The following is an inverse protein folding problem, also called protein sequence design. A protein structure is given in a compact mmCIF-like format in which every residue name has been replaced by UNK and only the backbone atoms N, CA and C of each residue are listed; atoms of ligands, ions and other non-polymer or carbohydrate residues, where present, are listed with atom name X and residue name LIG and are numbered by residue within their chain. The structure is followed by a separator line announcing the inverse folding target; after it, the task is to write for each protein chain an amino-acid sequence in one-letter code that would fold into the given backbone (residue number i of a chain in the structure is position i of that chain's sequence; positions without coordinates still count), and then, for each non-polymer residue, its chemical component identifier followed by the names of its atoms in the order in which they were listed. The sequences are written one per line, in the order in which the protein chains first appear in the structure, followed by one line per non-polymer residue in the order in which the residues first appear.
data_IF_371333528953
#
_entry.id   IF_371333528953
#
_cell.length_a   1.000
_cell.length_b   1.000
_cell.length_c   1.000
_cell.angle_alpha   90.00
_cell.angle_beta   90.00
_cell.angle_gamma   90.00
#
_symmetry.space_group_name_H-M   'P 1'
#
loop_
_entity.id
_entity.type
_entity.pdbx_description
1 polymer ?
#
# COMPACT_ATOMS: atom_id res chain seq x y z
N UNK A 1 -49.78 38.34 -47.55
CA UNK A 1 -48.39 38.32 -47.52
C UNK A 1 -47.34 39.34 -46.47
N UNK A 2 -47.17 39.00 -45.39
CA UNK A 2 -46.51 40.06 -44.28
C UNK A 2 -45.24 38.92 -43.62
N UNK A 3 -44.05 39.54 -43.79
CA UNK A 3 -42.91 39.25 -43.13
C UNK A 3 -42.88 39.83 -41.97
N UNK A 4 -43.27 38.92 -41.17
CA UNK A 4 -42.50 38.94 -39.22
C UNK A 4 -42.75 37.70 -38.35
N UNK A 5 -41.52 37.44 -37.82
CA UNK A 5 -41.47 36.47 -36.84
C UNK A 5 -40.11 35.88 -37.83
N UNK A 6 -39.04 35.88 -37.22
CA UNK A 6 -38.05 35.18 -36.66
C UNK A 6 -37.37 35.73 -35.77
N UNK A 7 -37.32 35.97 -34.56
CA UNK A 7 -36.16 36.66 -33.05
C UNK A 7 -36.83 35.56 -31.83
N UNK A 8 -36.51 34.58 -31.51
CA UNK A 8 -36.40 33.55 -30.47
C UNK A 8 -35.26 33.59 -30.04
N UNK A 9 -35.25 34.10 -28.93
CA UNK A 9 -33.80 33.70 -28.34
C UNK A 9 -33.28 32.85 -27.50
N UNK A 10 -32.28 32.05 -28.06
CA UNK A 10 -32.04 30.69 -27.47
C UNK A 10 -30.97 31.51 -26.35
N UNK A 11 -31.40 31.06 -25.31
CA UNK A 11 -31.26 31.48 -24.10
C UNK A 11 -30.18 29.85 -23.53
N UNK A 12 -29.17 29.70 -23.81
CA UNK A 12 -27.99 29.36 -23.89
C UNK A 12 -28.23 29.33 -21.88
N UNK A 13 -28.98 28.28 -21.43
CA UNK A 13 -28.45 27.54 -19.78
C UNK A 13 -27.25 27.29 -19.79
N UNK A 14 -26.14 27.95 -19.16
CA UNK A 14 -24.51 27.71 -18.39
C UNK A 14 -25.41 26.80 -17.14
N UNK A 15 -25.53 25.44 -17.29
CA UNK A 15 -25.02 24.16 -16.58
C UNK A 15 -24.61 25.20 -15.15
N UNK A 16 -24.47 25.79 -14.39
CA UNK A 16 -23.80 26.14 -13.37
C UNK A 16 -23.44 24.77 -12.85
N UNK A 17 -21.84 24.49 -13.01
CA UNK A 17 -21.56 23.46 -12.18
C UNK A 17 -21.49 23.53 -10.76
N UNK A 18 -22.46 23.31 -9.97
CA UNK A 18 -22.37 23.16 -8.54
C UNK A 18 -21.49 22.28 -7.91
N UNK A 19 -20.10 23.21 -7.64
CA UNK A 19 -19.55 22.39 -6.65
C UNK A 19 -20.34 21.93 -5.26
N UNK A 20 -20.28 20.72 -5.49
CA UNK A 20 -20.99 20.05 -4.61
C UNK A 20 -19.84 20.58 -3.43
N UNK A 21 -20.31 20.93 -1.94
CA UNK A 21 -19.60 21.34 -1.06
C UNK A 21 -18.49 20.05 -0.88
N UNK A 22 -17.39 19.72 -0.92
CA UNK A 22 -16.64 19.16 -0.37
C UNK A 22 -16.89 18.59 0.81
N UNK A 23 -17.57 17.73 1.43
CA UNK A 23 -17.24 17.90 2.62
C UNK A 23 -16.39 16.71 2.68
N UNK A 24 -15.24 16.88 4.05
CA UNK A 24 -14.02 16.54 3.97
C UNK A 24 -14.37 14.95 4.32
N UNK A 25 -13.60 14.25 3.16
CA UNK A 25 -13.50 12.78 2.74
C UNK A 25 -12.66 12.31 3.78
N UNK A 26 -13.39 11.20 4.64
CA UNK A 26 -12.68 10.82 5.76
C UNK A 26 -11.86 9.80 5.49
N UNK A 27 -10.28 9.70 5.28
CA UNK A 27 -9.76 8.40 4.20
C UNK A 27 -9.62 7.90 5.22
N UNK A 28 -9.32 6.11 4.61
CA UNK A 28 -9.45 5.14 5.71
C UNK A 28 -7.67 5.05 6.55
N UNK A 29 -7.69 5.25 7.12
CA UNK A 29 -6.66 4.45 8.05
C UNK A 29 -6.56 3.41 8.43
N UNK A 30 -5.14 2.72 8.24
CA UNK A 30 -4.75 1.03 8.59
C UNK A 30 -3.39 1.41 9.26
N UNK A 31 -2.88 0.69 10.01
CA UNK A 31 -1.19 0.24 10.74
C UNK A 31 -0.44 -0.81 10.11
N UNK A 32 0.49 -0.78 9.73
CA UNK A 32 1.15 -1.91 8.65
C UNK A 32 2.16 -2.38 10.10
N UNK A 33 1.96 -3.84 10.73
CA UNK A 33 2.62 -4.64 11.36
C UNK A 33 4.62 -4.07 11.58
N UNK A 34 4.96 -3.25 10.49
CA UNK A 34 6.15 -3.10 10.24
C UNK A 34 6.61 -1.54 11.61
N UNK A 35 5.48 -0.95 11.83
CA UNK A 35 5.59 0.28 12.79
C UNK A 35 5.83 0.00 14.11
N UNK A 36 5.31 -1.07 14.30
CA UNK A 36 5.19 -1.70 15.77
C UNK A 36 5.34 -3.10 16.14
N UNK A 37 6.67 -3.49 15.13
CA UNK A 37 7.69 -4.65 15.45
C UNK A 37 8.25 -4.79 16.80
N UNK A 38 8.82 -3.69 17.01
CA UNK A 38 9.83 -3.36 17.73
C UNK A 38 9.28 -3.95 19.21
N UNK A 39 7.98 -3.93 19.44
CA UNK A 39 7.33 -4.17 20.63
C UNK A 39 6.99 -6.02 20.60
N UNK A 40 7.51 -6.76 19.41
CA UNK A 40 7.53 -7.84 19.68
C UNK A 40 6.30 -8.75 20.07
N UNK A 41 5.06 -7.93 19.91
CA UNK A 41 3.68 -8.54 20.51
C UNK A 41 3.33 -9.75 19.19
N UNK A 42 2.72 -10.71 19.59
CA UNK A 42 1.98 -11.75 19.09
C UNK A 42 0.99 -11.03 18.14
N UNK A 43 0.72 -11.74 16.98
CA UNK A 43 -0.59 -11.02 16.08
C UNK A 43 -1.78 -10.51 17.06
N UNK A 44 -2.36 -11.66 17.89
CA UNK A 44 -3.47 -11.37 18.78
C UNK A 44 -3.34 -10.22 19.23
N UNK A 45 -2.07 -9.92 20.36
CA UNK A 45 -2.01 -8.38 20.85
C UNK A 45 -1.45 -7.13 20.03
N UNK A 46 -1.32 -7.51 18.67
CA UNK A 46 -1.14 -5.97 17.39
C UNK A 46 -2.75 -6.22 17.49
N UNK A 47 -3.24 -6.98 16.92
CA UNK A 47 -5.15 -6.54 16.41
C UNK A 47 -5.53 -5.90 17.20
N UNK A 48 -5.59 -6.36 18.91
CA UNK A 48 -5.97 -5.32 20.13
C UNK A 48 -5.41 -4.22 20.04
N UNK A 49 -4.64 -4.12 19.82
CA UNK A 49 -3.69 -2.67 19.95
C UNK A 49 -4.12 -1.70 19.11
N UNK A 50 -3.96 -2.12 17.59
CA UNK A 50 -4.51 -1.16 16.56
C UNK A 50 -5.92 -1.29 17.04
N UNK A 51 -6.98 -1.79 16.99
CA UNK A 51 -7.77 -1.93 17.12
C UNK A 51 -8.61 -0.92 18.37
N UNK A 52 -8.13 -1.03 19.61
CA UNK A 52 -7.89 0.18 20.62
C UNK A 52 -7.37 1.40 20.35
N UNK A 53 -6.56 1.53 19.13
CA UNK A 53 -6.18 2.57 18.81
C UNK A 53 -7.19 3.65 17.83
N UNK A 54 -8.36 2.90 17.49
CA UNK A 54 -8.92 3.23 16.32
C UNK A 54 -8.54 3.04 14.95
N UNK A 55 -7.34 2.67 14.31
CA UNK A 55 -7.33 2.15 12.96
C UNK A 55 -8.82 1.43 12.44
N UNK A 56 -9.13 1.83 11.29
CA UNK A 56 -9.91 1.09 10.56
C UNK A 56 -9.35 -0.50 9.95
N UNK A 57 -8.00 -0.63 9.61
CA UNK A 57 -7.36 -1.23 9.18
C UNK A 57 -6.14 -1.88 9.02
N UNK A 58 -5.48 -2.82 8.99
CA UNK A 58 -4.58 -3.55 9.85
C UNK A 58 -3.81 -4.46 8.26
N UNK A 59 -2.85 -4.25 8.20
CA UNK A 59 -1.39 -5.16 7.72
C UNK A 59 -0.40 -6.21 8.51
N UNK A 60 -0.79 -7.52 8.55
CA UNK A 60 0.09 -7.92 9.69
C UNK A 60 0.94 -8.90 8.60
N UNK A 61 2.04 -8.99 9.25
CA UNK A 61 2.84 -9.84 8.51
C UNK A 61 2.57 -11.14 8.54
N UNK A 62 2.69 -12.26 7.03
CA UNK A 62 2.49 -13.17 7.13
C UNK A 62 3.67 -14.66 7.98
N UNK A 63 4.45 -14.19 8.51
CA UNK A 63 5.41 -14.74 9.65
C UNK A 63 4.39 -15.23 10.94
N UNK A 64 3.58 -13.88 11.74
CA UNK A 64 3.29 -13.62 12.16
C UNK A 64 1.92 -14.50 12.15
N UNK A 65 1.19 -14.23 11.02
CA UNK A 65 -0.06 -15.16 10.72
C UNK A 65 0.38 -16.79 11.07
N UNK A 66 1.58 -17.38 10.23
CA UNK A 66 1.96 -18.60 10.47
C UNK A 66 2.07 -18.99 12.09
N UNK A 67 2.68 -17.83 12.48
CA UNK A 67 3.33 -18.04 14.19
C UNK A 67 1.84 -18.54 14.96
N UNK A 68 0.65 -17.30 14.58
CA UNK A 68 -0.80 -17.67 15.32
C UNK A 68 -1.52 -18.96 15.10
N UNK A 69 -1.17 -19.40 13.46
CA UNK A 69 -2.08 -20.89 13.59
C UNK A 69 -0.96 -21.96 14.22
N UNK A 70 -0.14 -21.67 14.35
CA UNK A 70 1.06 -22.84 15.03
C UNK A 70 0.56 -22.63 16.70
N UNK A 71 0.50 -21.66 16.90
CA UNK A 71 0.38 -21.62 18.33
C UNK A 71 -1.27 -21.84 19.16
N UNK A 72 -2.27 -21.73 17.97
CA UNK A 72 -3.48 -21.87 17.91
C UNK A 72 -4.35 -20.79 18.06
N UNK A 73 -3.95 -19.46 17.88
CA UNK A 73 -4.11 -18.20 18.71
C UNK A 73 -5.27 -17.52 17.30
N UNK A 74 -4.95 -18.06 16.14
CA UNK A 74 -5.32 -17.81 15.23
C UNK A 74 -6.71 -17.22 14.53
N UNK A 75 -8.24 -18.56 14.78
CA UNK A 75 -9.16 -17.87 14.98
C UNK A 75 -9.58 -17.08 15.67
N UNK A 76 -9.09 -17.18 16.92
CA UNK A 76 -9.29 -15.90 18.50
C UNK A 76 -9.07 -14.50 17.37
N UNK A 77 -7.59 -14.48 16.99
CA UNK A 77 -7.32 -13.24 16.50
C UNK A 77 -7.69 -12.51 15.32
N UNK A 78 -8.94 -13.57 14.43
CA UNK A 78 -9.68 -13.02 13.66
C UNK A 78 -11.25 -12.76 14.28
N UNK A 79 -11.35 -13.52 15.06
CA UNK A 79 -12.81 -13.35 15.36
C UNK A 79 -12.38 -11.93 16.27
N UNK A 80 -11.50 -11.55 17.24
CA UNK A 80 -11.27 -10.16 17.43
C UNK A 80 -11.05 -8.75 16.49
N UNK A 81 -10.62 -9.29 15.45
CA UNK A 81 -10.60 -8.12 14.29
C UNK A 81 -11.97 -7.83 13.93
N UNK A 82 -12.62 -8.69 13.76
CA UNK A 82 -14.08 -8.84 13.56
C UNK A 82 -14.96 -7.85 14.39
N UNK A 83 -15.04 -8.12 15.71
CA UNK A 83 -15.43 -7.75 16.69
C UNK A 83 -15.61 -6.39 16.50
N UNK A 84 -14.35 -5.87 16.81
CA UNK A 84 -13.81 -4.76 17.06
C UNK A 84 -13.84 -3.52 15.81
N UNK A 85 -14.61 -4.24 14.49
CA UNK A 85 -14.68 -3.95 13.24
C UNK A 85 -13.21 -3.41 12.47
N UNK A 86 -12.49 -3.97 12.66
CA UNK A 86 -10.83 -3.86 12.24
C UNK A 86 -10.88 -4.76 11.16
N UNK A 87 -10.72 -4.29 9.90
CA UNK A 87 -10.23 -5.21 8.64
C UNK A 87 -8.81 -4.97 8.47
N UNK A 88 -8.04 -6.45 7.82
CA UNK A 88 -7.12 -6.69 7.42
C UNK A 88 -6.88 -6.19 6.02
N UNK A 89 -5.98 -5.35 5.74
CA UNK A 89 -6.09 -4.87 4.27
C UNK A 89 -5.35 -5.53 3.55
N UNK A 90 -4.33 -5.73 3.97
CA UNK A 90 -3.18 -6.61 2.73
C UNK A 90 -1.87 -7.51 3.82
N UNK A 91 -1.93 -7.84 3.66
CA UNK A 91 -0.58 -9.05 4.26
C UNK A 91 0.54 -9.25 2.97
N UNK A 92 1.64 -8.97 4.20
CA UNK A 92 3.15 -8.14 3.81
C UNK A 92 4.01 -9.77 3.93
N UNK A 93 3.71 -9.99 2.99
CA UNK A 93 4.44 -11.33 2.43
C UNK A 93 6.13 -11.46 1.78
N UNK A 94 7.05 -12.54 1.43
CA UNK A 94 8.55 -12.08 0.94
C UNK A 94 8.30 -13.40 0.56
N UNK A 95 7.82 -13.98 -0.39
CA UNK A 95 7.88 -15.30 -1.55
C UNK A 95 8.80 -14.65 -2.70
N UNK A 96 10.16 -15.87 -2.67
CA UNK A 96 10.71 -15.27 -3.58
C UNK A 96 10.58 -15.58 -5.20
N UNK A 97 9.01 -15.10 -5.09
CA UNK A 97 8.44 -15.37 -6.48
C UNK A 97 9.35 -14.78 -8.01
N UNK A 98 9.89 -14.15 -7.45
CA UNK A 98 10.75 -13.29 -9.26
C UNK A 98 12.25 -14.11 -9.21
N UNK A 99 12.34 -14.84 -8.40
CA UNK A 99 14.26 -15.01 -8.40
C UNK A 99 13.83 -15.81 -10.03
N UNK A 100 15.44 -15.73 -10.34
CA UNK A 100 15.99 -16.41 -11.72
C UNK A 100 16.17 -17.57 -11.18
N UNK A 101 16.20 -18.30 -10.78
CA UNK A 101 16.78 -19.43 -10.50
C UNK A 101 15.12 -20.34 -10.49
N UNK A 102 15.30 -21.51 -11.26
CA UNK A 102 13.89 -21.59 -11.58
C UNK A 102 13.21 -22.80 -10.23
N UNK A 103 13.99 -22.99 -9.50
CA UNK A 103 13.50 -24.12 -8.37
C UNK A 103 13.69 -22.69 -6.93
N UNK A 104 14.42 -21.93 -7.19
CA UNK A 104 14.06 -20.72 -5.77
C UNK A 104 12.41 -20.20 -6.48
N UNK A 105 12.36 -19.80 -7.28
CA UNK A 105 11.47 -19.36 -7.94
C UNK A 105 9.68 -20.73 -7.45
N UNK A 106 9.83 -21.38 -7.74
CA UNK A 106 8.74 -22.55 -7.83
C UNK A 106 8.96 -22.78 -5.81
N UNK A 107 9.64 -22.88 -5.24
CA UNK A 107 9.14 -22.73 -4.01
C UNK A 107 8.74 -21.41 -3.01
N UNK A 108 9.11 -20.33 -3.84
CA UNK A 108 8.51 -18.58 -3.52
C UNK A 108 7.31 -18.84 -4.01
N UNK A 109 6.90 -19.68 -5.03
CA UNK A 109 5.57 -19.54 -5.27
C UNK A 109 4.30 -20.54 -4.59
N UNK A 110 5.19 -21.72 -4.36
CA UNK A 110 4.32 -22.56 -2.93
C UNK A 110 4.26 -21.59 -1.92
N UNK A 111 5.44 -20.98 -1.46
CA UNK A 111 4.78 -20.16 0.03
C UNK A 111 4.07 -19.48 -0.11
N UNK A 112 4.27 -18.71 -1.24
CA UNK A 112 3.21 -17.12 -1.82
C UNK A 112 1.77 -18.09 -2.12
N UNK A 113 1.33 -19.19 -2.50
CA UNK A 113 -0.03 -20.21 -2.35
C UNK A 113 -0.21 -20.19 -0.63
N UNK A 114 0.41 -20.76 0.13
CA UNK A 114 0.05 -21.07 1.49
C UNK A 114 -0.01 -19.77 2.27
N UNK A 115 0.19 -18.74 2.14
CA UNK A 115 0.58 -17.24 2.74
C UNK A 115 -1.24 -16.80 1.86
N UNK A 116 -1.50 -16.96 0.83
CA UNK A 116 -2.72 -16.40 -0.15
C UNK A 116 -3.74 -17.58 0.63
N UNK A 117 -3.42 -18.80 1.02
CA UNK A 117 -4.49 -19.15 1.46
C UNK A 117 -4.88 -19.14 3.13
N UNK A 118 -3.82 -18.71 3.94
CA UNK A 118 -3.99 -17.84 5.45
C UNK A 118 -4.83 -16.61 5.20
N UNK A 119 -4.26 -15.81 4.38
CA UNK A 119 -5.02 -14.80 4.16
C UNK A 119 -6.47 -14.82 4.01
N UNK A 120 -6.92 -15.52 3.13
CA UNK A 120 -8.28 -16.13 2.16
C UNK A 120 -8.94 -16.16 3.88
N UNK A 121 -8.72 -17.43 4.54
CA UNK A 121 -9.27 -17.76 5.56
C UNK A 121 -9.29 -17.01 6.62
N UNK A 122 -8.42 -15.76 6.92
CA UNK A 122 -8.64 -14.23 7.61
C UNK A 122 -9.73 -13.23 7.08
N UNK A 123 -10.02 -13.38 5.93
CA UNK A 123 -10.84 -12.28 5.42
C UNK A 123 -10.00 -11.06 4.40
N UNK A 124 -8.71 -11.53 4.23
CA UNK A 124 -7.60 -10.22 3.84
C UNK A 124 -7.52 -10.15 2.17
N UNK A 125 -7.82 -9.52 1.74
CA UNK A 125 -8.16 -9.79 0.35
C UNK A 125 -6.84 -9.31 -0.57
N UNK A 126 -5.41 -8.88 -0.17
CA UNK A 126 -4.56 -8.58 -0.57
C UNK A 126 -3.38 -9.29 0.18
N UNK A 127 -2.14 -9.28 -1.19
CA UNK A 127 -1.05 -9.99 -0.43
C UNK A 127 -0.06 -9.00 -1.33
N UNK A 128 1.42 -8.76 -0.79
CA UNK A 128 2.60 -7.60 -1.28
C UNK A 128 3.30 -8.93 -2.01
N UNK A 129 3.87 -8.53 -3.26
CA UNK A 129 4.00 -9.15 -4.08
C UNK A 129 5.44 -8.20 -4.16
N UNK A 130 6.67 -8.46 -3.18
CA UNK A 130 8.07 -7.75 -3.42
C UNK A 130 8.79 -8.22 -4.12
N UNK A 131 9.98 -7.48 -4.18
CA UNK A 131 10.94 -8.23 -4.89
C UNK A 131 12.47 -8.81 -4.49
N UNK A 132 11.67 -9.58 -3.31
CA UNK A 132 12.75 -10.41 -2.64
C UNK A 132 13.71 -11.77 -3.45
N UNK A 133 14.95 -11.66 -2.62
CA UNK A 133 15.58 -12.74 -3.35
C UNK A 133 16.70 -11.70 -4.79
N UNK A 134 16.17 -10.69 -5.17
CA UNK A 134 16.36 -10.12 -6.26
C UNK A 134 16.87 -8.63 -6.01
N UNK A 135 16.43 -8.19 -4.62
CA UNK A 135 16.46 -6.93 -4.61
C UNK A 135 18.22 -5.74 -4.25
N UNK A 136 19.23 -6.58 -3.49
CA UNK A 136 20.31 -6.39 -3.34
C UNK A 136 21.28 -6.24 -4.30
N UNK A 137 22.15 -5.25 -4.31
CA UNK A 137 23.54 -4.88 -5.31
C UNK A 137 24.01 -6.40 -5.17
N UNK A 138 24.75 -6.29 -6.27
CA UNK A 138 25.03 -7.83 -7.20
C UNK A 138 24.09 -9.08 -7.30
N UNK A 139 22.73 -8.61 -7.11
CA UNK A 139 21.95 -9.51 -7.61
C UNK A 139 21.65 -9.67 -9.29
N UNK A 140 21.00 -10.21 -9.62
CA UNK A 140 21.53 -10.69 -11.16
C UNK A 140 20.41 -9.57 -11.66
N UNK A 141 20.23 -8.86 -12.84
CA UNK A 141 19.50 -7.76 -13.39
C UNK A 141 18.38 -8.64 -14.37
N UNK A 142 17.49 -7.96 -13.86
CA UNK A 142 15.95 -8.37 -14.60
C UNK A 142 15.43 -7.19 -15.60
N UNK A 143 15.02 -7.68 -16.71
CA UNK A 143 14.05 -6.93 -17.33
C UNK A 143 12.43 -6.54 -16.72
N UNK A 144 11.80 -5.67 -17.09
CA UNK A 144 10.18 -5.51 -16.41
C UNK A 144 9.45 -6.98 -17.26
N UNK A 145 10.19 -6.95 -18.53
CA UNK A 145 9.10 -8.60 -19.30
C UNK A 145 9.78 -9.41 -18.24
N UNK A 146 10.80 -10.08 -18.19
CA UNK A 146 11.04 -11.23 -17.29
C UNK A 146 10.05 -11.07 -15.81
N UNK A 147 10.25 -9.54 -15.18
CA UNK A 147 9.40 -9.01 -14.04
C UNK A 147 8.02 -9.84 -14.27
N UNK A 148 7.46 -9.23 -15.01
CA UNK A 148 5.59 -9.25 -15.54
C UNK A 148 5.56 -10.70 -15.74
N UNK A 149 6.15 -11.92 -16.49
CA UNK A 149 6.16 -13.27 -17.00
C UNK A 149 6.23 -13.59 -15.54
N UNK A 150 7.11 -13.61 -14.72
CA UNK A 150 6.87 -14.19 -13.29
C UNK A 150 5.61 -13.96 -12.35
N UNK A 151 5.37 -12.33 -12.43
CA UNK A 151 4.06 -11.93 -11.83
C UNK A 151 2.71 -12.17 -12.07
N UNK A 152 2.73 -12.73 -13.81
CA UNK A 152 1.49 -13.51 -14.05
C UNK A 152 1.22 -14.84 -13.44
N UNK A 153 2.54 -15.04 -12.91
CA UNK A 153 1.74 -16.55 -11.85
C UNK A 153 1.53 -16.24 -10.75
N UNK A 154 1.90 -15.36 -10.50
CA UNK A 154 1.07 -14.72 -8.62
C UNK A 154 0.02 -14.01 -8.81
N UNK A 155 -0.91 -13.37 -10.15
CA UNK A 155 -2.01 -12.92 -10.42
C UNK A 155 -2.51 -14.13 -10.71
N UNK A 156 -2.23 -15.02 -11.46
CA UNK A 156 -3.40 -16.11 -11.82
C UNK A 156 -4.08 -17.24 -10.45
N UNK A 157 -2.91 -17.16 -9.71
CA UNK A 157 -2.98 -17.65 -8.22
C UNK A 157 -3.73 -16.80 -7.50
N UNK A 158 -3.69 -15.59 -7.41
CA UNK A 158 -4.43 -14.79 -6.61
C UNK A 158 -5.66 -14.55 -7.10
N UNK A 159 -6.08 -15.11 -8.37
CA UNK A 159 -7.18 -14.91 -8.82
C UNK A 159 -8.04 -16.17 -8.87
N UNK A 160 -7.83 -17.24 -8.49
CA UNK A 160 -7.94 -18.55 -7.73
C UNK A 160 -8.08 -18.45 -6.75
N UNK A 161 -7.50 -17.82 -5.92
CA UNK A 161 -7.88 -17.85 -3.99
C UNK A 161 -8.22 -16.67 -3.33
N UNK A 162 -9.05 -15.46 -4.46
CA UNK A 162 -9.55 -14.89 -4.32
C UNK A 162 -8.90 -13.67 -3.27
N UNK A 163 -7.19 -13.45 -3.10
CA UNK A 163 -6.29 -12.70 -2.91
C UNK A 163 -5.50 -11.81 -4.11
N UNK A 164 -5.42 -10.54 -3.68
CA UNK A 164 -5.28 -9.78 -4.86
C UNK A 164 -3.80 -9.67 -4.30
N UNK A 165 -2.53 -10.00 -5.90
CA UNK A 165 -1.73 -9.54 -5.53
C UNK A 165 -0.98 -7.99 -6.12
N UNK A 166 -0.56 -7.33 -4.76
CA UNK A 166 -0.37 -6.27 -5.20
C UNK A 166 1.24 -5.81 -5.19
N UNK A 167 1.75 -5.55 -6.73
CA UNK A 167 3.45 -5.49 -6.95
C UNK A 167 4.13 -4.27 -6.49
N UNK A 168 4.89 -4.70 -5.31
CA UNK A 168 5.49 -3.94 -4.42
C UNK A 168 6.87 -3.40 -4.90
N UNK A 169 7.22 -2.15 -5.69
CA UNK A 169 8.39 -1.64 -5.52
C UNK A 169 9.10 -1.90 -4.57
N UNK A 170 10.68 -1.59 -3.88
CA UNK A 170 11.64 -1.16 -3.06
C UNK A 170 12.60 -0.10 -3.55
N UNK A 171 12.87 1.13 -3.28
CA UNK A 171 13.41 2.18 -3.40
C UNK A 171 14.99 2.09 -3.76
N UNK A 172 15.04 0.83 -2.57
CA UNK A 172 17.18 0.40 -2.74
C UNK A 172 17.31 -0.84 -3.72
N UNK A 173 16.13 -0.88 -4.19
CA UNK A 173 15.97 -2.39 -5.25
C UNK A 173 16.77 -1.98 -6.15
N UNK A 174 17.63 -3.29 -6.73
CA UNK A 174 18.71 -3.09 -8.04
C UNK A 174 17.64 -3.92 -9.27
N UNK A 175 16.46 -3.65 -8.94
CA UNK A 175 15.52 -4.18 -10.00
C UNK A 175 14.27 -3.44 -10.67
N UNK A 176 13.53 -3.24 -9.75
CA UNK A 176 12.09 -2.76 -9.43
C UNK A 176 12.25 -1.91 -8.19
N UNK A 177 12.60 -0.17 -8.66
CA UNK A 177 12.39 0.76 -7.38
C UNK A 177 11.58 2.15 -7.80
N UNK A 178 11.25 2.21 -8.85
CA UNK A 178 10.28 3.21 -9.19
C UNK A 178 8.72 2.52 -9.34
N UNK A 179 7.86 3.55 -8.99
CA UNK A 179 6.60 3.64 -9.62
C UNK A 179 6.24 3.65 -11.29
N UNK A 180 7.14 3.72 -11.50
CA UNK A 180 6.85 4.11 -13.37
C UNK A 180 7.37 2.74 -14.02
N UNK A 181 8.38 2.20 -13.44
CA UNK A 181 8.38 1.11 -13.50
C UNK A 181 7.44 -0.69 -13.21
N UNK A 182 7.05 -0.19 -11.92
CA UNK A 182 5.85 -1.24 -11.94
C UNK A 182 4.88 -0.56 -12.62
N UNK A 183 4.83 0.39 -13.12
CA UNK A 183 3.26 0.83 -14.02
C UNK A 183 3.65 -0.44 -15.59
N UNK A 184 5.05 0.27 -16.00
CA UNK A 184 5.40 -0.29 -16.80
C UNK A 184 4.93 -2.11 -16.83
N UNK A 185 5.54 -3.06 -15.51
CA UNK A 185 5.46 -4.26 -15.21
C UNK A 185 3.43 -4.72 -15.98
N UNK A 186 3.00 -4.00 -14.86
CA UNK A 186 1.18 -4.26 -14.88
C UNK A 186 0.87 -4.18 -16.67
N UNK A 187 1.27 -3.08 -17.43
CA UNK A 187 1.28 -2.98 -18.57
C UNK A 187 1.60 -3.89 -19.41
N UNK A 188 2.35 -4.64 -19.30
CA UNK A 188 2.46 -5.85 -19.35
C UNK A 188 1.88 -7.23 -19.15
N UNK A 189 2.07 -7.21 -17.82
CA UNK A 189 0.84 -8.22 -17.58
C UNK A 189 -0.31 -8.91 -18.18
N UNK A 190 -1.40 -7.66 -18.12
CA UNK A 190 -2.43 -7.73 -18.90
C UNK A 190 -3.37 -8.51 -18.15
N UNK A 191 -3.28 -8.17 -16.92
CA UNK A 191 -4.33 -9.39 -16.20
C UNK A 191 -5.21 -8.25 -15.61
N UNK A 192 -6.73 -8.81 -15.71
CA UNK A 192 -7.52 -8.17 -14.37
C UNK A 192 -7.21 -7.60 -13.03
N UNK A 193 -7.46 -7.34 -12.32
CA UNK A 193 -7.39 -6.62 -11.30
C UNK A 193 -5.58 -6.58 -10.73
N UNK A 194 -4.97 -6.37 -11.85
CA UNK A 194 -3.61 -5.61 -11.09
C UNK A 194 -3.48 -4.39 -10.80
N UNK A 195 -2.41 -4.52 -9.44
CA UNK A 195 -2.51 -3.41 -8.86
C UNK A 195 -1.01 -3.35 -8.30
N UNK A 196 -0.09 -2.03 -7.84
CA UNK A 196 0.90 -1.87 -7.29
C UNK A 196 0.40 -1.44 -5.60
N UNK A 197 1.01 -2.19 -5.06
CA UNK A 197 1.48 -1.42 -3.51
C UNK A 197 2.53 -0.52 -3.74
N UNK A 198 2.24 0.56 -3.32
CA UNK A 198 3.09 2.12 -3.66
C UNK A 198 3.22 2.25 -2.12
N UNK A 199 4.32 3.38 -2.22
CA UNK A 199 5.35 3.65 -0.83
C UNK A 199 5.76 5.07 -1.18
N UNK A 200 4.96 5.88 -0.57
CA UNK A 200 5.86 7.26 -0.32
C UNK A 200 7.37 7.21 -0.15
N UNK A 201 8.08 6.97 0.81
CA UNK A 201 9.19 6.50 0.96
C UNK A 201 10.21 5.94 0.07
N UNK A 202 9.34 4.94 -0.62
CA UNK A 202 10.30 4.15 -1.62
C UNK A 202 9.72 4.95 -3.18
N UNK A 203 9.52 5.44 -3.03
CA UNK A 203 9.00 6.58 -4.52
C UNK A 203 10.06 7.39 -4.22
N UNK A 204 10.45 7.97 -3.29
CA UNK A 204 11.46 8.97 -3.16
C UNK A 204 12.69 8.43 -3.09
N UNK A 205 13.13 7.53 -2.46
CA UNK A 205 14.29 6.71 -2.17
C UNK A 205 14.80 6.22 -3.61
N UNK A 206 13.75 5.67 -4.69
CA UNK A 206 14.39 5.06 -5.66
C UNK A 206 14.23 6.16 -6.64
N UNK A 207 13.79 7.34 -6.38
CA UNK A 207 13.90 8.70 -6.97
C UNK A 207 12.84 9.05 -8.45
N UNK A 208 12.15 7.91 -8.33
CA UNK A 208 10.62 8.31 -8.76
C UNK A 208 10.22 9.97 -8.52
N UNK A 209 9.05 10.00 -9.80
CA UNK A 209 8.39 11.08 -9.84
C UNK A 209 7.03 10.71 -9.18
N UNK A 210 6.44 11.85 -7.81
CA UNK A 210 5.11 11.93 -7.40
C UNK A 210 3.86 12.38 -8.47
N UNK A 211 4.51 12.54 -9.37
CA UNK A 211 3.34 13.44 -10.91
C UNK A 211 2.94 11.41 -11.88
N UNK A 212 3.80 10.29 -11.31
CA UNK A 212 3.29 9.17 -11.48
C UNK A 212 2.24 9.02 -11.45
N UNK A 213 1.75 9.41 -9.93
CA UNK A 213 0.91 8.74 -9.35
C UNK A 213 -0.78 9.45 -10.11
N UNK A 214 -0.41 9.99 -10.98
CA UNK A 214 -1.54 10.98 -11.85
C UNK A 214 -2.03 9.89 -12.56
N UNK A 215 -1.30 8.80 -13.39
CA UNK A 215 -1.50 7.97 -14.10
C UNK A 215 -2.34 6.60 -13.46
N UNK A 216 -2.62 6.68 -11.97
CA UNK A 216 -2.92 5.28 -11.46
C UNK A 216 -4.18 5.65 -11.56
N UNK A 217 -5.08 4.42 -11.47
CA UNK A 217 -6.91 4.12 -11.67
C UNK A 217 -7.31 3.86 -9.83
N UNK A 218 -7.99 4.10 -9.71
CA UNK A 218 -9.11 3.12 -8.31
C UNK A 218 -8.45 2.08 -8.05
N UNK A 219 -8.57 1.39 -9.07
CA UNK A 219 -8.43 -0.46 -8.66
C UNK A 219 -7.08 -0.55 -8.83
N UNK A 220 -5.70 0.23 -9.29
CA UNK A 220 -4.68 0.01 -9.13
C UNK A 220 -3.93 0.25 -7.86
N UNK A 221 -4.47 1.11 -6.87
CA UNK A 221 -3.93 1.55 -6.07
C UNK A 221 -4.64 1.56 -4.45
N UNK A 222 -5.11 0.24 -3.88
CA UNK A 222 -6.09 -0.27 -2.86
C UNK A 222 -5.33 0.37 -1.60
N UNK A 223 -4.18 -0.06 -1.87
CA UNK A 223 -3.71 0.66 -0.36
C UNK A 223 -2.35 1.34 -0.60
N UNK A 224 -2.26 2.42 0.34
CA UNK A 224 -0.78 3.57 -0.46
C UNK A 224 0.34 3.40 1.08
N UNK A 225 1.21 2.83 1.48
CA UNK A 225 2.04 2.64 2.36
C UNK A 225 2.83 4.90 2.56
N UNK A 226 2.56 4.75 3.66
CA UNK A 226 2.24 6.43 4.48
C UNK A 226 3.33 6.47 5.94
N UNK A 227 4.50 7.00 4.54
CA UNK A 227 5.83 7.58 5.47
C UNK A 227 6.41 8.53 4.99
N UNK A 228 7.29 9.13 6.03
CA UNK A 228 8.10 10.59 5.16
C UNK A 228 9.76 10.37 5.36
N UNK A 229 10.01 11.44 4.64
CA UNK A 229 11.68 10.86 4.95
C UNK A 229 12.53 12.30 5.62
N UNK A 230 13.60 12.07 6.00
CA UNK A 230 14.30 13.60 6.94
C UNK A 230 14.97 14.14 5.56
N UNK A 231 15.05 14.97 6.13
CA UNK A 231 16.08 16.43 4.91
C UNK A 231 17.48 16.47 5.46
N UNK A 232 17.85 15.21 6.61
CA UNK A 232 19.35 15.66 6.96
C UNK A 232 20.43 14.16 6.45
N UNK A 233 20.01 13.42 5.57
CA UNK A 233 20.67 13.00 4.93
C UNK A 233 20.23 12.60 3.71
N UNK A 234 21.36 12.46 2.56
CA UNK A 234 21.34 12.42 1.14
C UNK A 234 20.13 11.29 0.81
N UNK A 235 19.14 11.51 -0.19
CA UNK A 235 18.37 10.28 -0.71
C UNK A 235 18.98 8.74 -1.05
N UNK A 236 20.22 8.57 -1.62
CA UNK A 236 21.22 7.78 -1.77
C UNK A 236 21.50 6.97 -0.38
N UNK A 237 21.41 7.33 0.81
CA UNK A 237 21.77 7.09 2.07
C UNK A 237 20.66 6.68 2.67
N UNK A 238 19.35 7.27 2.63
CA UNK A 238 18.51 6.85 3.27
C UNK A 238 18.24 4.95 3.72
N UNK A 239 18.10 4.45 4.60
CA UNK A 239 17.32 2.90 4.63
C UNK A 239 15.83 3.19 5.62
N UNK A 240 15.72 2.05 6.01
CA UNK A 240 14.67 2.24 6.23
C UNK A 240 14.05 2.69 7.91
N UNK A 241 15.31 2.42 8.58
CA UNK A 241 15.43 3.08 9.53
C UNK A 241 15.16 4.66 9.89
N UNK A 242 15.76 5.15 8.83
CA UNK A 242 15.89 6.62 8.96
C UNK A 242 14.16 6.90 8.73
N UNK A 243 12.98 6.23 8.29
CA UNK A 243 12.08 7.04 7.84
C UNK A 243 11.16 7.24 9.36
N UNK A 244 10.09 8.30 9.02
CA UNK A 244 9.99 9.47 9.88
C UNK A 244 8.23 9.35 9.84
N UNK A 245 7.64 10.05 10.74
CA UNK A 245 6.02 9.91 11.06
C UNK A 245 5.78 10.62 9.80
N UNK A 246 4.64 10.71 8.62
CA UNK A 246 4.07 11.47 7.54
C UNK A 246 4.11 12.95 8.20
N UNK A 247 4.73 13.80 7.26
CA UNK A 247 4.20 15.30 7.78
C UNK A 247 5.96 15.46 8.75
N UNK A 248 6.15 14.98 9.30
CA UNK A 248 7.67 15.32 9.63
C UNK A 248 9.03 14.86 8.70
N UNK A 249 8.36 15.08 7.62
CA UNK A 249 9.59 15.30 6.39
C UNK A 249 9.41 16.38 5.24
N UNK A 250 9.71 15.40 3.93
CA UNK A 250 9.89 16.28 2.96
C UNK A 250 9.04 15.25 1.67
N UNK A 251 8.06 14.72 2.30
CA UNK A 251 7.14 14.54 1.42
C UNK A 251 5.90 15.17 1.10
N UNK A 252 5.44 15.07 -0.61
CA UNK A 252 4.67 16.16 -1.29
C UNK A 252 3.12 16.01 -0.70
N UNK A 253 2.57 16.01 0.14
CA UNK A 253 1.99 15.52 0.72
C UNK A 253 0.31 15.99 0.39
N UNK A 254 0.49 17.93 0.25
CA UNK A 254 -0.40 18.11 -0.54
C UNK A 254 -0.85 18.08 -2.01
N UNK A 255 0.34 17.82 -2.56
CA UNK A 255 -0.01 17.49 -4.20
C UNK A 255 -0.01 16.42 -4.67
N UNK A 256 0.34 15.02 -3.71
CA UNK A 256 0.07 13.98 -3.55
C UNK A 256 -1.24 13.42 -2.92
N UNK A 257 -1.91 14.13 -1.79
CA UNK A 257 -3.55 13.80 -2.07
C UNK A 257 -4.87 14.88 -2.88
N UNK A 258 -3.72 15.64 -3.46
CA UNK A 258 -5.00 16.92 -4.54
C UNK A 258 -4.52 15.39 -5.76
N UNK A 259 -3.42 15.39 -6.38
CA UNK A 259 -3.49 14.17 -7.21
C UNK A 259 -4.55 12.84 -7.04
N UNK A 260 -4.38 12.50 -5.86
CA UNK A 260 -5.05 11.37 -5.47
C UNK A 260 -6.89 11.70 -5.80
N UNK A 261 -7.30 12.60 -5.40
CA UNK A 261 -8.71 13.35 -5.21
C UNK A 261 -8.96 13.71 -6.36
N UNK A 262 -8.12 14.39 -7.47
CA UNK A 262 -8.25 14.43 -8.87
C UNK A 262 -8.95 13.07 -9.72
N UNK A 263 -8.06 12.03 -9.28
CA UNK A 263 -7.96 10.88 -9.71
C UNK A 263 -8.87 9.77 -9.11
N UNK A 264 -9.45 10.55 -8.36
CA UNK A 264 -10.90 9.60 -7.63
C UNK A 264 -10.53 7.99 -6.47
N UNK A 265 -9.50 8.14 -6.36
CA UNK A 265 -8.39 7.28 -5.78
C UNK A 265 -8.30 7.40 -4.60
N UNK A 266 -8.81 6.52 -3.56
CA UNK A 266 -8.91 6.54 -1.97
C UNK A 266 -8.82 5.32 -1.54
N UNK A 267 -7.26 4.77 -1.59
CA UNK A 267 -6.54 3.40 -1.22
C UNK A 267 -6.54 3.91 0.83
N UNK A 268 -6.32 2.39 0.88
CA UNK A 268 -6.16 2.34 2.50
C UNK A 268 -4.76 3.03 2.95
N UNK A 269 -4.58 4.01 3.73
CA UNK A 269 -3.48 4.94 3.62
C UNK A 269 -3.01 3.81 5.34
N UNK A 270 -2.11 3.45 4.76
CA UNK A 270 -1.47 2.41 5.65
C UNK A 270 -0.03 2.73 6.53
N UNK A 271 0.16 3.05 7.83
CA UNK A 271 1.35 3.63 8.49
C UNK A 271 2.29 2.41 8.41
N UNK A 272 3.53 2.47 7.48
CA UNK A 272 4.45 1.96 7.70
C UNK A 272 6.31 2.26 7.74
N UNK A 273 6.41 1.86 9.00
CA UNK A 273 7.82 2.65 9.58
C UNK A 273 8.68 1.89 10.57
N UNK A 274 9.72 2.14 10.46
CA UNK A 274 10.80 0.89 10.98
C UNK A 274 11.86 1.72 11.94
N UNK A 275 11.65 2.66 12.65
CA UNK A 275 12.35 3.52 12.87
C UNK A 275 12.46 2.87 14.68
N UNK A 276 13.47 2.81 14.85
CA UNK A 276 13.35 1.96 16.44
C UNK A 276 13.65 3.29 17.32
N UNK A 277 13.60 4.54 16.99
CA UNK A 277 13.07 5.13 18.39
C UNK A 277 11.88 5.59 18.44
N UNK A 278 10.88 5.45 18.09
CA UNK A 278 9.52 5.19 18.38
C UNK A 278 9.28 4.10 18.96
N UNK A 279 9.75 2.85 19.01
CA UNK A 279 9.63 1.25 20.21
C UNK A 279 10.07 2.01 21.80
N UNK A 280 10.71 3.36 21.33
CA UNK A 280 11.37 3.68 22.99
C UNK A 280 9.99 3.93 23.91
N UNK A 281 8.78 4.23 23.65
CA UNK A 281 7.36 4.86 24.09
C UNK A 281 6.83 3.26 23.99
N UNK A 282 5.28 3.33 24.71
CA UNK A 282 4.22 2.13 24.76
C UNK A 282 3.92 2.30 23.09
N UNK A 283 3.48 0.97 22.99
CA UNK A 283 2.65 0.41 21.57
C UNK A 283 1.21 1.34 21.86
N UNK A 284 0.79 2.01 22.40
CA UNK A 284 -0.82 2.36 22.97
C UNK A 284 -0.19 4.18 22.13
N UNK A 285 1.20 4.51 22.87
CA UNK A 285 1.80 6.13 22.45
C UNK A 285 1.90 5.89 20.66
N UNK A 286 3.05 4.65 20.55
CA UNK A 286 2.89 4.83 19.06
C UNK A 286 1.87 4.98 18.27
N UNK A 287 0.92 4.03 18.44
CA UNK A 287 -0.02 4.08 17.84
C UNK A 287 -1.44 5.38 17.59
N UNK A 288 -0.91 5.81 18.81
CA UNK A 288 -1.63 6.98 18.85
C UNK A 288 -1.12 8.19 17.73
N UNK A 289 0.14 8.46 18.24
CA UNK A 289 0.94 9.31 17.55
C UNK A 289 0.69 9.33 16.25
N UNK A 290 1.06 8.23 15.68
CA UNK A 290 0.50 7.57 13.81
C UNK A 290 -0.76 8.23 13.52
N UNK A 291 -1.63 8.22 13.98
CA UNK A 291 -3.48 8.54 13.93
C UNK A 291 -3.28 9.95 13.88
N UNK A 292 -2.23 10.88 14.88
CA UNK A 292 -2.54 12.54 15.13
C UNK A 292 -1.45 12.72 14.44
N UNK A 293 -0.66 12.22 13.55
CA UNK A 293 0.21 12.68 12.58
C UNK A 293 -0.24 12.18 11.45
N UNK A 294 -1.13 11.72 10.80
CA UNK A 294 -2.09 11.31 9.65
C UNK A 294 -3.25 12.04 9.39
N UNK A 295 -3.85 12.51 10.84
CA UNK A 295 -4.71 13.86 10.92
C UNK A 295 -3.98 14.83 10.31
N UNK A 296 -2.68 15.51 10.96
CA UNK A 296 -2.24 16.38 10.31
C UNK A 296 -1.99 16.50 9.20
N UNK A 297 -1.44 15.62 8.84
CA UNK A 297 -1.28 15.66 7.05
C UNK A 297 -2.43 15.86 6.41
N UNK A 298 -3.40 15.33 6.78
CA UNK A 298 -4.48 15.44 5.85
C UNK A 298 -5.11 16.81 6.02
N UNK A 299 -4.93 17.46 7.08
CA UNK A 299 -5.35 18.76 7.03
C UNK A 299 -4.70 19.96 6.76
N UNK A 300 -3.71 19.66 6.37
CA UNK A 300 -2.68 20.59 4.79
C UNK A 300 -3.54 20.75 3.99
N UNK A 301 -4.67 20.16 3.28
CA UNK A 301 -5.16 20.69 2.20
C UNK A 301 -6.33 22.03 2.23
#
# INVERSE_FOLDING_TARGET
MNRRAFLELSALAVAGCRMCPCGERKRKLSMNASTIRGYKLSLKDQVKAVAAAGYGGFEPWLKDIHAARADGTFVDTVKIARDSGLQFVNGIAFGSWVHPDANVRAAGIEETKRDMAALAEMGCPRIAASMLGVQKPGSPKLTLAEIAERFVAVCDLGAKMGVQPLLEYWGHSVNLNRLEDALAVLAIVKRPGTAVLADVYHTYRGGGDFATFARLTPEQLPVLHVNDYPSTKPRAELTDPDRVWPGDGLAPWKELFATLDARGIDPWLSIELFNPAYWRTTPADTLRTGIEKMHACLNFG
#
